data_IF_373943466439
#
_entry.id   IF_373943466439
#
_cell.length_a   1.000
_cell.length_b   1.000
_cell.length_c   1.000
_cell.angle_alpha   90.00
_cell.angle_beta   90.00
_cell.angle_gamma   90.00
#
_symmetry.space_group_name_H-M   'P 1'
#
loop_
_entity.id
_entity.type
_entity.pdbx_description
1 polymer ?
#
# COMPACT_ATOMS: atom_id res chain seq x y z
N UNK A 1 52.48 -2.23 19.62
CA UNK A 1 50.68 -2.18 20.13
C UNK A 1 49.76 -1.27 19.38
N UNK A 2 48.92 -1.59 18.46
CA UNK A 2 47.77 -0.86 18.22
C UNK A 2 47.01 -1.75 16.77
N UNK A 3 47.18 -2.78 16.90
CA UNK A 3 46.38 -3.59 15.40
C UNK A 3 44.69 -2.55 14.97
N UNK A 4 44.83 -2.23 13.73
CA UNK A 4 43.32 -1.46 13.62
C UNK A 4 42.85 -2.36 13.20
N UNK A 5 41.94 -2.98 13.80
CA UNK A 5 40.76 -4.49 13.97
C UNK A 5 39.96 -3.96 12.79
N UNK A 6 40.49 -3.70 11.02
CA UNK A 6 39.20 -3.81 10.20
C UNK A 6 38.81 -5.37 10.14
N UNK A 7 37.26 -5.59 10.03
CA UNK A 7 36.21 -5.00 9.64
C UNK A 7 34.78 -5.58 10.37
N UNK A 8 34.22 -4.52 11.29
CA UNK A 8 32.88 -5.48 11.61
C UNK A 8 31.57 -4.46 11.08
N UNK A 9 31.33 -4.70 9.37
CA UNK A 9 30.47 -3.81 8.75
C UNK A 9 29.09 -3.88 9.54
N UNK A 10 28.92 -2.87 10.59
CA UNK A 10 27.84 -2.72 10.74
C UNK A 10 26.69 -2.40 9.96
N UNK A 11 25.21 -2.62 9.52
CA UNK A 11 24.18 -2.44 9.41
C UNK A 11 24.39 -1.06 8.98
N UNK A 12 24.33 -0.14 10.16
CA UNK A 12 25.00 1.52 9.70
C UNK A 12 25.94 1.84 8.80
N UNK A 13 27.02 0.74 8.66
CA UNK A 13 27.94 1.01 7.98
C UNK A 13 27.55 0.90 6.25
N UNK A 14 26.89 0.07 6.49
CA UNK A 14 26.35 -0.50 4.80
C UNK A 14 25.47 0.59 4.26
N UNK A 15 24.17 1.12 5.37
CA UNK A 15 23.38 2.26 5.02
C UNK A 15 23.84 3.56 4.96
N UNK A 16 24.77 3.82 5.06
CA UNK A 16 25.60 5.22 4.93
C UNK A 16 26.50 4.99 3.88
N UNK A 17 26.95 3.92 3.05
CA UNK A 17 27.98 3.71 1.79
C UNK A 17 26.88 3.43 0.40
N UNK A 18 24.91 3.22 0.73
CA UNK A 18 24.67 3.68 -0.30
C UNK A 18 24.85 4.68 -1.42
N UNK A 19 24.85 4.35 -2.44
CA UNK A 19 25.02 5.55 -3.40
C UNK A 19 23.84 6.29 -4.37
N UNK A 20 22.66 5.08 -4.21
CA UNK A 20 21.53 4.90 -5.46
C UNK A 20 20.44 5.81 -4.46
N UNK A 21 19.58 6.91 -4.95
CA UNK A 21 18.30 7.32 -4.74
C UNK A 21 17.17 6.40 -5.30
N UNK A 22 16.67 5.85 -4.55
CA UNK A 22 15.31 5.33 -4.95
C UNK A 22 14.64 6.17 -5.80
N UNK A 23 14.64 7.50 -5.73
CA UNK A 23 13.53 8.26 -6.56
C UNK A 23 12.96 8.08 -7.87
N UNK A 24 14.32 7.38 -8.97
CA UNK A 24 13.69 7.78 -10.01
C UNK A 24 14.17 6.16 -10.84
N UNK A 25 12.73 5.81 -10.99
CA UNK A 25 12.31 4.35 -12.39
C UNK A 25 12.56 2.67 -11.64
N UNK A 26 13.24 2.71 -10.65
CA UNK A 26 12.79 1.04 -10.47
C UNK A 26 11.89 0.44 -9.71
N UNK A 27 10.97 1.65 -9.15
CA UNK A 27 9.80 1.29 -8.31
C UNK A 27 8.46 1.74 -8.62
N UNK A 28 8.65 2.24 -9.19
CA UNK A 28 6.92 3.39 -9.74
C UNK A 28 5.68 2.20 -9.58
N UNK A 29 5.28 2.91 -8.27
CA UNK A 29 4.02 2.10 -7.73
C UNK A 29 4.31 0.75 -6.31
N UNK A 30 5.49 1.23 -5.90
CA UNK A 30 5.72 0.67 -4.67
C UNK A 30 5.41 -0.42 -4.17
N UNK A 31 5.42 -1.94 -5.18
CA UNK A 31 4.65 -2.94 -4.74
C UNK A 31 5.38 -3.88 -3.89
N UNK A 32 5.05 -4.85 -3.13
CA UNK A 32 4.90 -5.30 -2.19
C UNK A 32 6.45 -5.96 -1.63
N UNK A 33 6.79 -6.23 -0.64
CA UNK A 33 8.20 -7.34 -0.24
C UNK A 33 7.62 -8.84 -0.74
N UNK A 34 8.55 -8.89 -1.69
CA UNK A 34 8.33 -9.86 -2.74
C UNK A 34 9.35 -11.01 -2.85
N UNK A 35 8.81 -12.10 -2.03
CA UNK A 35 10.19 -13.16 -2.68
C UNK A 35 10.13 -14.34 -3.80
N UNK A 36 10.94 -14.05 -4.71
CA UNK A 36 11.25 -14.29 -6.01
C UNK A 36 11.99 -15.52 -5.73
N UNK A 37 11.33 -16.86 -6.16
CA UNK A 37 11.71 -17.87 -6.24
C UNK A 37 12.57 -18.55 -7.15
N UNK A 38 12.84 -17.61 -8.54
CA UNK A 38 13.58 -18.30 -9.53
C UNK A 38 14.76 -17.49 -9.04
N UNK A 39 15.00 -16.38 -8.66
CA UNK A 39 16.01 -15.53 -7.82
C UNK A 39 16.61 -15.94 -6.26
N UNK A 40 15.88 -16.38 -5.63
CA UNK A 40 16.05 -17.02 -4.58
C UNK A 40 16.19 -15.75 -3.66
N UNK A 41 15.57 -14.68 -3.71
CA UNK A 41 15.53 -13.23 -2.99
C UNK A 41 14.60 -12.37 -2.51
N UNK A 42 14.54 -11.97 -1.85
CA UNK A 42 13.02 -11.20 -0.87
C UNK A 42 13.85 -10.37 -1.13
N UNK A 43 12.86 -9.10 -2.11
CA UNK A 43 13.52 -8.01 -2.65
C UNK A 43 11.78 -6.81 -2.03
N UNK A 44 12.71 -5.82 -1.29
CA UNK A 44 11.95 -5.15 0.33
C UNK A 44 12.23 -3.76 -0.44
N UNK A 45 10.71 -3.28 -0.83
CA UNK A 45 10.34 -1.93 -1.89
C UNK A 45 10.98 -0.87 -0.89
N UNK A 46 10.64 -0.98 0.40
CA UNK A 46 10.71 0.04 1.35
C UNK A 46 10.67 -0.55 3.02
N UNK A 47 11.91 -0.12 3.67
CA UNK A 47 11.35 -0.38 4.70
C UNK A 47 11.76 1.30 5.99
N UNK A 48 10.84 0.88 6.74
CA UNK A 48 11.08 2.20 7.68
C UNK A 48 12.41 2.09 8.36
N UNK A 49 13.30 2.96 8.78
CA UNK A 49 14.45 2.60 9.73
C UNK A 49 13.95 3.44 11.19
N UNK A 50 14.55 2.42 12.24
CA UNK A 50 13.94 2.83 13.04
C UNK A 50 15.20 2.50 14.35
N UNK A 51 15.35 2.92 15.56
CA UNK A 51 15.63 2.13 16.44
C UNK A 51 14.57 1.68 17.65
N UNK A 52 15.36 1.24 18.21
CA UNK A 52 14.36 0.25 19.29
C UNK A 52 13.26 0.51 20.22
N UNK A 53 13.34 2.14 20.31
CA UNK A 53 12.17 2.95 20.88
C UNK A 53 11.00 3.26 19.72
N UNK A 54 11.00 3.25 18.14
CA UNK A 54 10.33 3.82 17.02
C UNK A 54 10.75 4.76 16.88
N UNK A 55 11.98 5.45 17.17
CA UNK A 55 12.30 7.17 16.78
C UNK A 55 13.12 6.95 15.10
N UNK A 56 13.38 7.59 14.67
CA UNK A 56 14.25 8.04 13.39
C UNK A 56 15.89 7.78 14.00
N UNK A 57 16.73 7.17 13.18
CA UNK A 57 18.01 7.20 13.31
C UNK A 57 19.09 8.55 12.79
N UNK A 58 19.85 9.28 13.82
CA UNK A 58 20.28 10.43 13.14
C UNK A 58 21.14 9.86 12.35
N UNK A 59 21.40 10.85 11.15
CA UNK A 59 22.40 10.83 10.70
C UNK A 59 22.24 9.58 8.99
N UNK A 60 20.63 8.93 9.23
CA UNK A 60 20.55 7.71 8.35
C UNK A 60 19.28 8.21 7.35
N UNK A 61 19.16 7.85 6.29
CA UNK A 61 17.59 7.92 5.63
C UNK A 61 16.93 7.30 6.28
N UNK A 62 15.37 7.88 6.04
CA UNK A 62 14.51 7.55 7.40
C UNK A 62 13.91 5.78 6.85
N UNK A 63 13.78 5.58 5.39
CA UNK A 63 13.56 4.14 5.25
C UNK A 63 14.35 4.18 3.52
N UNK A 64 14.58 2.92 3.39
CA UNK A 64 15.37 2.01 2.69
C UNK A 64 14.30 0.96 1.19
N UNK A 65 15.40 0.79 0.56
CA UNK A 65 15.01 -0.35 -0.47
C UNK A 65 16.26 -1.08 -0.19
N UNK A 66 15.52 -2.62 -0.01
CA UNK A 66 16.85 -3.54 0.27
C UNK A 66 16.47 -4.82 -0.50
N UNK A 67 17.49 -5.69 -0.71
CA UNK A 67 17.62 -6.79 -1.10
C UNK A 67 18.19 -8.33 -0.36
N UNK A 68 17.50 -9.17 0.19
CA UNK A 68 17.81 -10.18 1.13
C UNK A 68 17.95 -11.31 -0.04
N UNK A 69 19.05 -11.77 0.04
CA UNK A 69 19.55 -13.38 -1.09
C UNK A 69 19.14 -14.50 -0.25
N UNK A 70 18.79 -15.46 -0.09
CA UNK A 70 18.77 -16.57 0.75
C UNK A 70 19.95 -17.47 0.50
N UNK A 71 20.94 -17.26 1.40
CA UNK A 71 22.44 -18.09 1.81
C UNK A 71 22.46 -19.26 2.13
N UNK A 72 21.21 -19.60 3.16
CA UNK A 72 20.94 -20.87 3.82
C UNK A 72 19.69 -21.16 3.55
N UNK A 73 19.82 -22.60 3.33
CA UNK A 73 18.12 -23.08 3.01
C UNK A 73 17.98 -24.23 4.03
N UNK A 74 18.65 -25.01 4.64
CA UNK A 74 18.50 -25.68 5.66
C UNK A 74 17.53 -25.45 6.88
N UNK A 75 16.62 -26.35 6.55
CA UNK A 75 15.39 -26.12 7.35
C UNK A 75 15.48 -25.72 8.86
N UNK A 76 14.72 -24.50 9.21
CA UNK A 76 15.10 -24.65 10.30
C UNK A 76 16.23 -23.48 11.15
N UNK A 77 17.20 -23.16 9.62
CA UNK A 77 18.46 -22.52 9.64
C UNK A 77 18.92 -21.59 8.96
N UNK A 78 17.24 -20.71 7.98
CA UNK A 78 17.57 -20.59 6.88
C UNK A 78 18.18 -19.07 7.00
N UNK A 79 18.87 -18.66 6.28
CA UNK A 79 19.47 -17.62 6.22
C UNK A 79 19.86 -16.66 4.96
N UNK A 80 19.45 -15.02 5.28
CA UNK A 80 19.46 -14.08 3.99
C UNK A 80 19.99 -13.23 4.32
N UNK A 81 21.15 -12.74 3.51
CA UNK A 81 22.11 -12.18 3.31
C UNK A 81 21.75 -10.45 2.61
N UNK A 82 21.98 -9.76 3.58
CA UNK A 82 21.77 -8.29 2.76
C UNK A 82 22.79 -8.25 1.64
N UNK A 83 22.26 -8.15 0.56
CA UNK A 83 22.93 -7.58 -0.73
C UNK A 83 22.44 -6.67 -1.78
N UNK A 84 23.19 -5.65 -2.04
CA UNK A 84 23.39 -4.60 -3.30
C UNK A 84 22.43 -5.06 -4.57
N UNK A 85 21.21 -4.36 -4.92
CA UNK A 85 21.57 -2.86 -4.68
C UNK A 85 20.63 -2.61 -3.19
N UNK A 86 21.30 -1.72 -2.31
CA UNK A 86 20.58 -1.25 -1.38
C UNK A 86 20.10 0.89 -1.78
N UNK A 87 18.96 1.61 -2.15
CA UNK A 87 18.75 2.52 -1.85
C UNK A 87 17.83 3.25 -0.95
N UNK A 88 18.02 4.51 -0.76
CA UNK A 88 17.56 5.96 0.48
C UNK A 88 16.56 6.28 -0.61
N UNK A 89 15.90 6.50 0.84
CA UNK A 89 14.74 7.93 0.57
C UNK A 89 14.92 8.94 1.36
N UNK A 90 14.67 9.56 0.88
CA UNK A 90 14.35 11.43 1.53
C UNK A 90 13.27 11.54 2.56
N UNK A 91 12.04 10.63 2.36
CA UNK A 91 11.57 10.85 3.10
C UNK A 91 10.58 9.50 2.67
N UNK A 92 9.86 9.62 4.32
CA UNK A 92 9.11 7.89 4.48
C UNK A 92 8.08 7.60 3.13
N UNK A 93 7.85 7.32 2.55
CA UNK A 93 6.61 7.10 1.14
C UNK A 93 5.32 6.36 2.21
N UNK A 94 4.30 6.91 1.95
CA UNK A 94 2.99 6.29 3.00
C UNK A 94 3.03 5.06 2.65
N UNK A 95 2.95 4.25 1.53
CA UNK A 95 3.00 3.15 1.29
C UNK A 95 4.12 2.54 1.65
N UNK A 96 5.01 2.72 2.42
CA UNK A 96 6.18 1.88 3.44
C UNK A 96 5.79 1.27 4.40
N UNK A 97 5.38 -0.40 4.52
CA UNK A 97 5.13 -0.97 5.41
C UNK A 97 5.96 -1.64 6.31
N UNK A 98 6.94 -2.38 6.09
CA UNK A 98 8.36 -2.58 6.60
C UNK A 98 8.83 -2.03 7.57
N UNK A 99 9.46 -2.41 8.42
CA UNK A 99 10.24 -1.76 9.51
C UNK A 99 11.78 -2.74 9.47
N UNK A 100 12.86 -1.61 9.48
CA UNK A 100 14.28 -1.94 10.13
C UNK A 100 14.49 -1.35 10.86
N UNK A 101 14.98 -2.12 12.66
CA UNK A 101 14.92 -2.16 13.93
C UNK A 101 16.12 -2.02 14.14
N UNK A 102 17.24 -0.95 14.34
CA UNK A 102 18.15 -1.70 14.83
C UNK A 102 18.25 -1.35 16.41
N UNK A 103 18.93 -2.35 17.27
CA UNK A 103 19.20 -2.04 18.41
C UNK A 103 19.65 -0.87 19.42
N UNK A 104 19.39 -0.29 20.47
CA UNK A 104 20.36 0.84 20.71
C UNK A 104 21.72 0.61 21.13
N UNK A 105 22.21 -0.44 21.08
CA UNK A 105 23.67 -0.96 21.22
C UNK A 105 24.69 -1.13 20.36
N UNK A 106 23.50 -1.25 19.26
CA UNK A 106 24.07 -1.61 17.54
C UNK A 106 24.60 -2.92 17.45
N UNK A 107 23.96 -3.39 18.31
CA UNK A 107 24.69 -5.14 18.03
C UNK A 107 23.62 -6.06 17.23
N UNK A 108 21.86 -5.63 16.85
CA UNK A 108 20.93 -6.50 16.15
C UNK A 108 20.09 -5.54 15.72
N UNK A 109 19.92 -6.25 14.16
CA UNK A 109 19.16 -5.75 13.66
C UNK A 109 18.04 -6.19 13.40
N UNK A 110 16.58 -5.95 13.17
CA UNK A 110 15.15 -6.82 13.11
C UNK A 110 14.72 -6.41 12.05
N UNK A 111 14.42 -7.18 11.24
CA UNK A 111 13.63 -6.27 10.09
C UNK A 111 12.19 -7.74 9.85
N UNK A 112 10.65 -6.43 10.12
CA UNK A 112 9.60 -7.10 10.21
C UNK A 112 8.52 -6.72 8.95
N UNK A 113 7.88 -7.74 8.51
CA UNK A 113 6.74 -7.51 7.42
C UNK A 113 5.48 -8.32 8.31
N UNK A 114 4.59 -8.12 7.19
CA UNK A 114 3.13 -8.51 7.29
C UNK A 114 2.42 -8.96 5.95
N UNK A 115 3.29 -8.29 4.84
CA UNK A 115 2.55 -8.33 3.63
C UNK A 115 3.27 -9.21 2.66
N UNK A 116 4.54 -9.87 2.94
CA UNK A 116 5.23 -10.06 1.94
C UNK A 116 4.52 -11.43 0.99
N UNK A 117 4.51 -11.05 -0.69
CA UNK A 117 4.24 -12.10 -1.52
C UNK A 117 5.34 -13.30 -1.78
N UNK A 118 4.76 -14.17 -1.74
CA UNK A 118 5.83 -15.59 -2.15
C UNK A 118 4.80 -16.20 -3.72
N UNK A 119 5.91 -15.36 -4.36
CA UNK A 119 5.42 -16.20 -6.00
C UNK A 119 4.26 -16.13 -6.32
N UNK A 120 4.31 -14.37 -6.68
CA UNK A 120 3.00 -13.84 -6.52
C UNK A 120 2.07 -14.20 -7.77
N UNK A 121 2.50 -14.74 -8.96
CA UNK A 121 2.25 -15.42 -10.61
C UNK A 121 1.74 -17.22 -9.83
N UNK A 122 2.21 -17.58 -9.32
CA UNK A 122 1.88 -18.90 -9.13
C UNK A 122 0.09 -18.57 -8.42
N UNK A 123 -1.21 -20.01 -9.17
CA UNK A 123 -2.52 -19.53 -8.54
C UNK A 123 -2.26 -20.20 -7.12
N UNK A 124 -1.63 -21.08 -6.41
CA UNK A 124 -1.23 -21.64 -4.93
C UNK A 124 -0.97 -20.33 -4.36
N UNK A 125 -0.38 -19.63 -5.01
CA UNK A 125 0.24 -18.41 -3.74
C UNK A 125 -0.91 -17.19 -3.73
N UNK A 126 -1.78 -17.19 -4.86
CA UNK A 126 -2.72 -16.18 -5.19
C UNK A 126 -3.58 -15.89 -4.07
N UNK A 127 -2.78 -14.80 -3.49
CA UNK A 127 -4.06 -14.06 -2.46
C UNK A 127 -3.36 -14.14 -1.10
N UNK A 128 -1.94 -15.04 -0.98
CA UNK A 128 -1.50 -15.41 0.87
C UNK A 128 -0.96 -14.23 0.54
N UNK A 129 -0.24 -13.73 1.94
CA UNK A 129 0.15 -12.64 2.71
C UNK A 129 1.26 -13.65 3.52
N UNK A 130 2.27 -13.26 3.87
CA UNK A 130 3.32 -13.69 4.74
C UNK A 130 3.76 -12.87 6.31
N UNK A 131 3.41 -12.91 7.00
CA UNK A 131 4.48 -12.40 8.00
C UNK A 131 5.43 -12.78 8.41
N UNK A 132 6.91 -11.86 8.21
CA UNK A 132 8.27 -12.16 8.63
C UNK A 132 8.75 -11.78 9.50
N UNK A 133 9.32 -12.45 10.68
CA UNK A 133 10.77 -11.33 11.26
C UNK A 133 11.75 -11.65 10.77
N UNK A 134 12.84 -11.10 10.80
CA UNK A 134 14.12 -11.76 10.78
C UNK A 134 15.19 -10.66 11.62
N UNK A 135 16.17 -11.11 12.37
CA UNK A 135 17.33 -11.26 12.75
C UNK A 135 18.72 -11.25 12.78
N UNK A 136 19.44 -9.89 12.55
CA UNK A 136 20.80 -10.37 12.11
C UNK A 136 21.68 -9.63 13.63
N UNK A 137 22.76 -10.33 13.96
CA UNK A 137 23.69 -9.93 14.62
C UNK A 137 25.01 -8.72 13.86
N UNK A 138 25.32 -7.71 14.70
CA UNK A 138 25.79 -6.67 13.75
C UNK A 138 27.61 -7.04 14.40
N UNK A 139 27.68 -8.32 15.35
CA UNK A 139 28.53 -7.74 15.80
C UNK A 139 29.71 -9.32 15.28
N UNK A 140 29.01 -9.65 14.47
CA UNK A 140 29.68 -10.79 13.58
C UNK A 140 30.57 -10.29 12.90
N UNK A 141 32.16 -10.52 12.44
CA UNK A 141 32.87 -10.08 11.16
C UNK A 141 32.25 -11.12 9.91
N UNK A 142 31.88 -10.37 8.78
CA UNK A 142 31.49 -10.38 7.54
C UNK A 142 30.24 -9.93 6.95
N UNK A 143 29.29 -11.01 6.49
CA UNK A 143 28.35 -10.01 5.51
C UNK A 143 26.78 -10.04 6.16
N UNK A 144 26.40 -9.04 6.30
CA UNK A 144 25.33 -8.90 7.52
C UNK A 144 24.03 -10.24 6.91
N UNK A 145 23.84 -11.25 7.59
CA UNK A 145 23.02 -12.20 7.79
C UNK A 145 21.87 -12.04 8.47
N UNK A 146 20.68 -12.08 8.22
CA UNK A 146 19.64 -12.17 8.68
C UNK A 146 19.40 -13.81 8.90
N UNK A 147 18.58 -14.32 9.94
CA UNK A 147 18.02 -15.36 10.23
C UNK A 147 16.43 -15.45 10.67
N UNK A 148 15.42 -16.46 10.39
CA UNK A 148 14.04 -16.42 10.63
C UNK A 148 14.21 -16.24 11.87
N UNK A 149 13.31 -15.78 12.50
CA UNK A 149 12.80 -15.60 13.85
C UNK A 149 11.46 -15.98 13.72
N UNK A 150 10.73 -15.54 13.13
CA UNK A 150 9.19 -16.50 12.62
C UNK A 150 8.87 -15.78 11.45
N UNK A 151 7.81 -16.85 11.17
CA UNK A 151 7.55 -16.96 9.85
C UNK A 151 5.80 -17.37 10.06
N UNK A 152 5.08 -16.49 9.64
CA UNK A 152 3.67 -16.83 9.53
C UNK A 152 2.80 -16.70 8.02
N UNK A 153 1.87 -17.61 7.80
CA UNK A 153 1.61 -17.59 6.44
C UNK A 153 -0.06 -16.85 7.27
N UNK A 154 -0.61 -16.11 6.44
CA UNK A 154 -2.06 -15.22 6.63
C UNK A 154 -2.84 -15.51 5.14
N UNK A 155 -3.92 -16.58 5.51
CA UNK A 155 -4.47 -16.49 4.08
C UNK A 155 -5.18 -15.18 4.11
N UNK A 156 -5.04 -14.37 2.68
CA UNK A 156 -5.67 -13.01 2.64
C UNK A 156 -7.27 -13.66 2.05
N UNK A 157 -8.24 -13.02 2.21
CA UNK A 157 -9.21 -12.98 0.92
C UNK A 157 -9.34 -11.63 0.63
N UNK A 158 -9.31 -10.82 -0.71
CA UNK A 158 -9.62 -10.07 -1.11
C UNK A 158 -11.18 -9.68 -1.31
N UNK A 159 -11.04 -8.03 -1.08
CA UNK A 159 -12.97 -7.83 -0.59
C UNK A 159 -13.55 -8.47 -2.24
N UNK A 160 -14.33 -8.45 -1.93
CA UNK A 160 -15.56 -8.96 -3.25
C UNK A 160 -16.42 -8.43 -2.99
N UNK A 161 -17.04 -7.40 -3.99
CA UNK A 161 -18.21 -6.86 -4.19
C UNK A 161 -19.77 -7.71 -5.04
N UNK A 162 -20.70 -7.93 -4.34
CA UNK A 162 -21.76 -9.04 -4.93
C UNK A 162 -22.69 -8.01 -5.45
N UNK A 163 -22.75 -6.89 -5.18
CA UNK A 163 -23.71 -6.17 -5.60
C UNK A 163 -24.28 -5.59 -6.78
N UNK A 164 -25.02 -5.26 -7.12
CA UNK A 164 -25.24 -4.35 -8.49
C UNK A 164 -24.83 -3.22 -8.56
N UNK A 165 -24.92 -2.27 -9.73
CA UNK A 165 -24.30 -0.98 -10.30
C UNK A 165 -25.85 -0.56 -10.27
N UNK A 166 -26.27 0.70 -9.57
CA UNK A 166 -27.83 1.47 -10.06
C UNK A 166 -27.67 1.93 -11.19
N UNK A 167 -28.76 2.27 -11.89
CA UNK A 167 -28.07 2.73 -13.25
C UNK A 167 -29.69 3.88 -12.91
N UNK A 168 -29.04 5.13 -13.21
CA UNK A 168 -30.38 6.43 -12.61
C UNK A 168 -29.88 7.47 -14.20
N UNK A 169 -31.22 8.15 -14.48
CA UNK A 169 -31.21 9.39 -15.23
C UNK A 169 -31.30 10.58 -14.28
N UNK A 170 -30.16 11.83 -15.32
CA UNK A 170 -30.64 13.46 -14.38
C UNK A 170 -31.26 14.16 -15.49
N UNK A 171 -32.66 14.31 -14.77
CA UNK A 171 -33.21 15.50 -16.19
C UNK A 171 -34.56 15.46 -15.27
N UNK A 172 -34.98 14.33 -15.66
CA UNK A 172 -36.18 14.40 -15.10
C UNK A 172 -36.54 13.53 -13.71
N UNK A 173 -37.44 13.60 -12.98
CA UNK A 173 -37.62 13.23 -11.58
C UNK A 173 -37.54 11.87 -11.49
N UNK A 174 -36.97 11.95 -10.22
CA UNK A 174 -36.41 12.36 -9.27
C UNK A 174 -35.41 13.19 -8.81
N UNK A 175 -34.20 12.97 -9.78
CA UNK A 175 -32.81 13.65 -10.41
C UNK A 175 -33.04 14.61 -11.15
N UNK A 176 -33.62 15.69 -11.16
CA UNK A 176 -33.73 16.69 -11.73
C UNK A 176 -32.49 17.33 -11.67
N UNK A 177 -32.54 18.21 -13.14
CA UNK A 177 -31.61 19.00 -13.32
C UNK A 177 -30.66 20.05 -12.15
N UNK A 178 -31.81 20.78 -11.35
CA UNK A 178 -31.69 21.31 -9.94
C UNK A 178 -31.06 20.34 -8.91
N UNK A 179 -31.14 18.92 -8.99
CA UNK A 179 -30.61 18.35 -7.77
C UNK A 179 -29.76 18.30 -7.25
N UNK A 180 -29.16 18.36 -5.97
CA UNK A 180 -28.32 18.94 -5.10
C UNK A 180 -27.83 16.81 -4.70
N UNK A 181 -26.61 16.76 -5.52
CA UNK A 181 -25.44 15.43 -5.27
C UNK A 181 -24.97 15.94 -3.81
N UNK A 182 -24.80 15.30 -2.65
CA UNK A 182 -24.65 15.77 -1.48
C UNK A 182 -23.58 14.02 -0.75
N UNK A 183 -23.21 14.55 0.91
CA UNK A 183 -22.65 13.52 1.60
C UNK A 183 -23.77 12.54 2.05
N UNK A 184 -25.25 12.67 1.71
CA UNK A 184 -26.50 11.99 2.24
C UNK A 184 -26.15 10.63 1.17
N UNK A 185 -26.39 11.13 0.06
CA UNK A 185 -25.91 10.20 -1.20
C UNK A 185 -24.98 9.38 -0.94
N UNK A 186 -23.71 10.03 -1.09
CA UNK A 186 -22.62 9.41 -0.59
C UNK A 186 -22.68 8.35 0.68
N UNK A 187 -23.29 8.67 1.68
CA UNK A 187 -23.47 8.04 2.45
C UNK A 187 -24.54 6.34 2.46
N UNK A 188 -25.32 6.67 1.07
CA UNK A 188 -26.58 5.83 1.00
C UNK A 188 -25.66 5.01 -0.01
N UNK A 189 -24.81 5.71 -0.70
CA UNK A 189 -23.61 4.83 -1.87
C UNK A 189 -23.28 4.28 -1.00
N UNK A 190 -22.43 4.46 0.56
CA UNK A 190 -21.67 3.47 1.82
C UNK A 190 -22.26 2.88 1.87
N UNK A 191 -23.54 2.96 2.19
CA UNK A 191 -24.65 1.84 2.79
C UNK A 191 -24.80 0.63 2.12
N UNK A 192 -25.15 0.55 0.67
CA UNK A 192 -25.43 -0.13 -0.46
C UNK A 192 -24.09 -0.84 -0.67
N UNK A 193 -22.75 -0.09 -0.63
CA UNK A 193 -21.54 -1.05 -0.88
C UNK A 193 -21.34 -1.68 0.34
N UNK A 194 -21.59 -1.30 1.87
CA UNK A 194 -21.43 -1.87 2.46
C UNK A 194 -22.16 -3.44 2.64
N UNK A 195 -23.52 -3.43 1.99
CA UNK A 195 -24.27 -4.83 1.98
C UNK A 195 -23.83 -5.41 0.74
N UNK A 196 -23.14 -5.05 -0.07
CA UNK A 196 -22.71 -5.80 -0.97
C UNK A 196 -21.60 -6.07 -1.11
N UNK A 197 -20.67 -5.80 -0.04
CA UNK A 197 -18.84 -6.03 0.11
C UNK A 197 -18.90 -7.16 1.19
N UNK A 198 -18.27 -8.25 0.59
CA UNK A 198 -17.92 -9.24 1.31
C UNK A 198 -16.51 -9.08 2.10
N UNK A 199 -15.97 -8.93 3.23
CA UNK A 199 -14.82 -8.43 4.03
C UNK A 199 -14.62 -9.40 4.67
N UNK A 200 -13.16 -10.53 4.59
CA UNK A 200 -12.59 -11.09 5.04
C UNK A 200 -11.72 -11.04 6.87
N UNK A 201 -11.70 -9.76 6.60
CA UNK A 201 -10.45 -9.38 7.72
C UNK A 201 -10.96 -7.77 8.23
N UNK A 202 -12.19 -8.07 8.98
CA UNK A 202 -13.07 -6.52 9.64
C UNK A 202 -11.86 -5.97 9.92
N UNK A 203 -12.04 -4.63 10.24
CA UNK A 203 -11.40 -3.33 10.82
C UNK A 203 -10.22 -3.21 10.12
N UNK A 204 -9.40 -4.03 9.14
CA UNK A 204 -8.36 -3.44 8.25
C UNK A 204 -8.45 -2.71 6.61
N UNK A 205 -9.68 -3.34 6.30
CA UNK A 205 -10.15 -2.45 5.03
C UNK A 205 -10.80 -0.94 5.57
N UNK A 206 -10.22 -0.11 4.85
CA UNK A 206 -10.83 1.02 4.86
C UNK A 206 -11.92 1.23 3.36
N UNK A 207 -13.15 2.05 3.51
CA UNK A 207 -13.85 2.33 2.34
C UNK A 207 -14.55 3.58 2.40
N UNK A 208 -14.26 3.89 1.22
CA UNK A 208 -14.32 5.48 1.20
C UNK A 208 -15.26 5.61 -0.24
N UNK A 209 -16.08 6.23 -0.06
CA UNK A 209 -17.17 6.81 -1.52
C UNK A 209 -16.99 8.19 -1.87
N UNK A 210 -16.64 8.51 -3.18
CA UNK A 210 -16.98 9.79 -3.39
C UNK A 210 -18.07 9.69 -5.09
N UNK A 211 -17.88 11.11 -5.50
CA UNK A 211 -18.54 11.30 -7.02
C UNK A 211 -17.47 11.28 -7.88
N UNK A 212 -17.41 10.71 -8.71
CA UNK A 212 -16.22 10.90 -9.83
C UNK A 212 -17.28 11.19 -11.43
N UNK A 213 -16.34 12.55 -11.53
CA UNK A 213 -16.78 13.26 -12.86
C UNK A 213 -16.08 13.50 -14.29
N UNK A 214 -16.05 12.30 -14.86
CA UNK A 214 -15.30 12.19 -15.95
C UNK A 214 -15.42 13.16 -17.03
N UNK A 215 -16.97 13.46 -17.11
CA UNK A 215 -17.79 14.23 -18.29
C UNK A 215 -17.66 15.74 -17.59
N UNK A 216 -17.07 15.72 -16.59
CA UNK A 216 -17.34 17.33 -16.01
C UNK A 216 -18.44 18.37 -15.57
N UNK A 217 -19.46 17.17 -15.70
CA UNK A 217 -20.72 17.66 -15.96
C UNK A 217 -21.44 18.30 -14.95
N UNK A 218 -20.80 18.04 -13.65
CA UNK A 218 -21.14 18.46 -11.86
C UNK A 218 -20.12 20.03 -11.73
N UNK A 219 -20.79 20.98 -11.58
CA UNK A 219 -20.58 22.11 -10.38
C UNK A 219 -20.85 22.01 -9.17
N UNK A 220 -19.53 22.34 -7.75
CA UNK A 220 -19.44 22.53 -6.65
C UNK A 220 -20.99 23.44 -6.48
N UNK A 221 -21.38 23.47 -5.94
CA UNK A 221 -22.56 25.31 -5.37
C UNK A 221 -22.01 24.96 -3.79
N UNK A 222 -21.57 24.81 -3.42
CA UNK A 222 -21.35 25.14 -1.56
C UNK A 222 -20.44 23.75 -1.10
N UNK A 223 -19.51 24.15 -0.32
CA UNK A 223 -19.04 23.11 1.17
C UNK A 223 -19.33 23.97 2.68
N UNK A 224 -19.58 22.98 2.90
CA UNK A 224 -20.32 22.66 4.49
C UNK A 224 -19.60 21.89 5.54
N UNK A 225 -18.54 22.19 5.78
CA UNK A 225 -17.67 21.36 7.08
C UNK A 225 -16.96 20.69 5.70
N UNK A 226 -16.94 19.24 6.12
CA UNK A 226 -16.25 17.90 4.98
C UNK A 226 -17.35 17.89 3.99
N UNK A 227 -18.82 18.72 4.02
CA UNK A 227 -19.93 18.34 2.77
C UNK A 227 -19.46 18.83 1.48
N UNK A 228 -19.33 18.80 0.59
CA UNK A 228 -19.47 19.10 -0.94
C UNK A 228 -20.20 18.82 -1.77
N UNK A 229 -21.65 19.56 -1.25
CA UNK A 229 -22.52 19.75 -2.59
C UNK A 229 -22.27 20.11 -3.75
N UNK A 230 -22.81 18.98 -4.47
CA UNK A 230 -22.63 19.47 -6.14
C UNK A 230 -24.03 19.26 -7.07
N UNK A 231 -24.27 20.44 -8.31
CA UNK A 231 -25.33 20.21 -9.27
C UNK A 231 -25.09 19.97 -10.98
N UNK A 232 -25.53 19.71 -11.17
CA UNK A 232 -25.66 19.93 -12.75
C UNK A 232 -25.14 21.10 -13.33
N UNK A 233 -24.18 21.53 -13.92
CA UNK A 233 -23.94 22.80 -14.54
C UNK A 233 -25.27 23.55 -15.18
N UNK A 234 -25.48 24.67 -15.16
CA UNK A 234 -25.83 25.09 -16.33
C UNK A 234 -25.71 25.11 -17.47
N UNK A 235 -24.19 24.75 -17.81
CA UNK A 235 -23.96 24.86 -19.23
C UNK A 235 -24.34 23.16 -19.69
N UNK A 236 -24.39 22.53 -19.23
CA UNK A 236 -25.02 21.28 -19.51
C UNK A 236 -26.86 21.21 -20.32
N UNK A 237 -26.76 20.85 -21.00
CA UNK A 237 -27.64 20.60 -22.53
C UNK A 237 -28.08 19.40 -23.10
N UNK A 238 -28.70 19.44 -24.13
CA UNK A 238 -29.27 18.17 -24.72
C UNK A 238 -28.02 17.61 -24.89
N UNK A 239 -27.11 18.68 -25.70
CA UNK A 239 -25.83 17.61 -26.52
C UNK A 239 -24.96 17.10 -25.15
N UNK A 240 -25.19 17.02 -23.94
CA UNK A 240 -24.75 16.43 -23.46
C UNK A 240 -25.26 15.04 -23.13
N UNK A 241 -26.29 14.80 -23.53
CA UNK A 241 -27.40 13.90 -23.60
C UNK A 241 -26.69 11.88 -23.73
N UNK A 242 -26.42 11.41 -22.80
CA UNK A 242 -25.54 10.05 -22.83
C UNK A 242 -24.51 10.31 -21.71
N UNK A 243 -23.95 11.32 -21.86
CA UNK A 243 -22.99 11.36 -20.68
C UNK A 243 -22.90 11.03 -19.46
N UNK A 244 -22.16 10.56 -18.62
CA UNK A 244 -22.05 9.90 -17.34
C UNK A 244 -21.61 10.83 -16.13
N UNK A 245 -21.81 10.36 -15.14
CA UNK A 245 -20.87 10.16 -13.73
C UNK A 245 -21.62 9.47 -12.67
N UNK A 246 -20.53 9.01 -12.18
CA UNK A 246 -21.10 8.08 -10.67
C UNK A 246 -20.56 8.48 -9.36
N UNK A 247 -20.88 7.13 -8.33
CA UNK A 247 -21.06 7.44 -6.79
C UNK A 247 -20.11 6.28 -7.27
N UNK A 248 -18.54 6.27 -7.20
CA UNK A 248 -17.54 5.59 -6.60
C UNK A 248 -17.29 4.80 -5.06
N UNK A 249 -17.41 3.62 -5.03
CA UNK A 249 -16.68 3.18 -3.39
C UNK A 249 -15.44 2.53 -3.68
N UNK A 250 -14.30 2.55 -2.96
CA UNK A 250 -13.00 2.06 -2.75
C UNK A 250 -13.21 1.00 -1.46
N UNK A 251 -12.43 0.01 -1.65
CA UNK A 251 -11.86 -0.84 -0.24
C UNK A 251 -10.52 -0.92 -0.49
N UNK A 252 -9.77 -0.32 0.25
CA UNK A 252 -8.65 0.10 0.68
C UNK A 252 -7.79 -0.81 2.03
N UNK A 253 -6.94 -1.27 1.19
CA UNK A 253 -6.44 -2.19 2.86
C UNK A 253 -5.33 -1.54 3.62
N UNK A 254 -5.69 -1.45 4.46
CA UNK A 254 -4.25 -0.69 5.35
C UNK A 254 -3.28 -1.45 5.46
N UNK A 255 -3.38 -2.78 6.06
CA UNK A 255 -2.30 -3.70 6.49
C UNK A 255 -1.09 -3.99 4.96
N UNK A 256 -1.75 -3.87 4.44
CA UNK A 256 -1.06 -4.16 3.04
C UNK A 256 -0.93 -2.46 2.23
N UNK A 257 -1.65 -1.62 2.45
CA UNK A 257 -1.14 -0.38 1.62
C UNK A 257 -1.90 -0.61 0.55
N UNK A 258 -3.06 -0.94 -0.29
CA UNK A 258 -3.35 -1.09 -2.01
C UNK A 258 -4.89 -1.11 -1.74
N UNK A 259 -5.03 -0.34 -2.82
CA UNK A 259 -6.97 -0.36 -3.27
C UNK A 259 -6.76 -1.10 -4.46
N UNK A 260 -7.71 -2.20 -3.58
CA UNK A 260 -8.50 -3.91 -3.66
C UNK A 260 -9.22 -3.87 -4.89
N UNK A 261 -9.99 -2.70 -4.29
CA UNK A 261 -10.83 -2.55 -5.24
C UNK A 261 -12.17 -1.10 -5.33
N UNK A 262 -12.33 -0.96 -6.44
CA UNK A 262 -12.77 0.24 -6.78
C UNK A 262 -14.41 -0.08 -7.66
N UNK A 263 -15.16 0.38 -7.16
CA UNK A 263 -16.56 0.01 -8.02
C UNK A 263 -18.00 1.41 -8.26
N UNK A 264 -17.96 1.90 -9.28
CA UNK A 264 -19.53 2.43 -9.58
C UNK A 264 -20.87 1.55 -8.90
N UNK A 265 -20.99 2.58 -7.62
CA UNK A 265 -22.17 1.75 -7.25
C UNK A 265 -23.75 2.60 -7.73
N UNK A 266 -23.39 3.97 -8.01
CA UNK A 266 -24.26 4.12 -8.78
C UNK A 266 -23.79 4.68 -10.12
N UNK A 267 -24.66 4.94 -11.00
CA UNK A 267 -24.40 5.63 -12.75
C UNK A 267 -25.36 6.46 -12.66
N UNK A 268 -25.13 7.77 -12.93
CA UNK A 268 -26.38 8.93 -13.57
C UNK A 268 -25.83 9.07 -15.22
N UNK A 269 -26.89 8.94 -15.97
CA UNK A 269 -26.74 9.03 -17.52
C UNK A 269 -27.71 10.81 -17.50
N UNK A 270 -27.21 11.76 -18.35
CA UNK A 270 -27.73 12.81 -18.26
C UNK A 270 -28.64 12.76 -19.54
N UNK A 271 -29.86 13.28 -19.34
CA UNK A 271 -31.22 13.30 -20.10
C UNK A 271 -32.07 14.35 -19.63
N UNK A 272 -31.54 15.36 -20.88
CA UNK A 272 -32.21 16.91 -20.94
C UNK A 272 -33.33 16.64 -22.31
N UNK A 273 -34.54 17.38 -21.90
CA UNK A 273 -35.62 17.60 -23.18
C UNK A 273 -35.14 18.89 -23.66
#
# INVERSE_FOLDING_TARGET
MRFIKAASISVGTLLIASVVSAQSDIWSGLARSQFDSDASTLRIPCAVLKDQNGNALPDLAPAYALNFLLSNTEPGNERFQLVEPIAEFTEIPDSCLDTLTVSSDLSSATYTSNSIEIDSDAAAFRDRFYALELQANLLMEGPVEFSVVTVSSRDYRRPNYNGETYLAFVGPPPYTTQFVFDDDLLQQTKNVWNAGLVVYEAGRVQNDCYFDDPSNLLEVIEVVGTNVRKRLKPAVTAADNGKEFYAVCTAFNLDINRLEKSVQVYAWTVYIY
#
